data_IF_082450532439
#
_entry.id   IF_082450532439
#
_cell.length_a   1.000
_cell.length_b   1.000
_cell.length_c   1.000
_cell.angle_alpha   90.00
_cell.angle_beta   90.00
_cell.angle_gamma   90.00
#
_symmetry.space_group_name_H-M   'P 1'
#
loop_
_entity.id
_entity.type
_entity.pdbx_description
1 polymer ?
#
# COMPACT_ATOMS: atom_id res chain seq x y z
N UNK A 1 -3.68 -24.93 -4.96
CA UNK A 1 -3.56 -23.53 -5.53
C UNK A 1 -3.80 -22.13 -4.72
N UNK A 2 -2.92 -21.95 -4.05
CA UNK A 2 -3.16 -20.64 -3.25
C UNK A 2 -1.56 -19.89 -2.92
N UNK A 3 -1.93 -19.26 -3.35
CA UNK A 3 -0.88 -17.76 -2.78
C UNK A 3 -1.18 -16.26 -4.01
N UNK A 4 -2.09 -16.56 -4.92
CA UNK A 4 -2.62 -14.97 -5.75
C UNK A 4 -3.54 -14.03 -5.41
N UNK A 5 -4.26 -14.70 -4.20
CA UNK A 5 -5.16 -13.39 -4.21
C UNK A 5 -5.32 -12.17 -3.53
N UNK A 6 -4.50 -12.54 -2.76
CA UNK A 6 -3.79 -10.30 -1.97
C UNK A 6 -3.19 -9.75 -3.30
N UNK A 7 -2.70 -10.08 -4.20
CA UNK A 7 -1.81 -9.30 -5.34
C UNK A 7 -2.94 -8.98 -6.17
N UNK A 8 -3.94 -9.81 -6.43
CA UNK A 8 -4.95 -9.69 -7.37
C UNK A 8 -5.86 -8.65 -7.22
N UNK A 9 -6.32 -8.43 -5.42
CA UNK A 9 -7.03 -7.52 -4.41
C UNK A 9 -6.03 -6.22 -4.25
N UNK A 10 -4.89 -6.28 -4.62
CA UNK A 10 -4.11 -5.21 -4.65
C UNK A 10 -3.99 -4.23 -5.79
N UNK A 11 -3.51 -5.10 -6.92
CA UNK A 11 -3.83 -4.51 -8.34
C UNK A 11 -5.08 -3.90 -8.60
N UNK A 12 -6.27 -4.51 -8.24
CA UNK A 12 -7.47 -4.14 -7.86
C UNK A 12 -8.00 -2.89 -7.28
N UNK A 13 -7.24 -3.00 -6.13
CA UNK A 13 -7.83 -1.73 -5.19
C UNK A 13 -6.46 -0.57 -6.13
N UNK A 14 -5.31 -0.85 -6.23
CA UNK A 14 -4.52 0.50 -7.18
C UNK A 14 -5.31 0.53 -8.19
N UNK A 15 -5.99 0.18 -9.46
CA UNK A 15 -6.78 0.52 -10.32
C UNK A 15 -8.14 1.52 -10.18
N UNK A 16 -8.77 0.81 -8.97
CA UNK A 16 -10.03 1.56 -8.52
C UNK A 16 -9.88 2.63 -8.07
N UNK A 17 -9.16 2.29 -6.88
CA UNK A 17 -8.98 3.71 -5.50
C UNK A 17 -8.24 5.03 -5.90
N UNK A 18 -6.99 4.52 -6.90
CA UNK A 18 -5.61 4.98 -6.72
C UNK A 18 -5.91 5.55 -8.79
N UNK A 19 -6.85 5.20 -9.12
CA UNK A 19 -6.94 5.46 -10.58
C UNK A 19 -5.54 4.99 -11.28
N UNK A 20 -4.64 3.97 -10.78
CA UNK A 20 -3.21 3.80 -11.14
C UNK A 20 -3.50 2.73 -12.67
N UNK A 21 -2.94 2.98 -13.47
CA UNK A 21 -2.78 2.49 -15.02
C UNK A 21 -1.60 1.22 -14.51
N UNK A 22 -2.60 0.13 -15.31
CA UNK A 22 -1.08 -1.09 -15.16
C UNK A 22 0.11 -0.80 -15.73
N UNK A 23 0.33 -0.09 -16.96
CA UNK A 23 1.16 0.49 -17.46
C UNK A 23 2.19 0.83 -16.22
N UNK A 24 1.85 1.68 -15.86
CA UNK A 24 2.34 3.03 -14.73
C UNK A 24 3.12 1.50 -13.85
N UNK A 25 2.38 0.43 -13.39
CA UNK A 25 2.44 0.07 -12.29
C UNK A 25 3.82 -1.75 -12.86
N UNK A 26 3.61 -1.57 -13.56
CA UNK A 26 4.43 -2.33 -14.27
C UNK A 26 5.96 -2.10 -14.71
N UNK A 27 6.12 -0.72 -15.10
CA UNK A 27 7.33 0.05 -15.31
C UNK A 27 7.51 0.28 -13.94
N UNK A 28 7.15 0.58 -12.78
CA UNK A 28 8.09 0.35 -11.22
C UNK A 28 8.54 -1.06 -10.90
N UNK A 29 7.47 -1.93 -11.36
CA UNK A 29 7.86 -3.38 -11.11
C UNK A 29 9.03 -4.10 -11.73
N UNK A 30 8.99 -3.44 -13.20
CA UNK A 30 9.86 -3.83 -13.52
C UNK A 30 11.49 -3.04 -13.09
N UNK A 31 11.62 -1.93 -12.67
CA UNK A 31 12.46 -1.29 -11.73
C UNK A 31 12.55 -1.94 -10.61
N UNK A 32 11.53 -2.10 -9.94
CA UNK A 32 11.69 -2.90 -8.58
C UNK A 32 12.70 -3.97 -8.38
N UNK A 33 12.62 -4.73 -9.62
CA UNK A 33 13.40 -6.17 -9.70
C UNK A 33 15.21 -5.63 -9.28
N UNK A 34 15.52 -4.16 -9.40
CA UNK A 34 16.67 -4.03 -9.41
C UNK A 34 16.75 -3.50 -7.54
N UNK A 35 15.79 -2.68 -7.60
CA UNK A 35 16.05 -2.48 -5.77
C UNK A 35 14.79 -3.12 -5.06
N UNK A 36 15.41 -3.76 -4.03
CA UNK A 36 14.88 -3.99 -3.01
C UNK A 36 13.48 -2.98 -2.33
N UNK A 37 13.51 -2.18 -2.71
CA UNK A 37 12.33 -1.41 -2.60
C UNK A 37 10.89 -1.35 -2.57
N UNK A 38 9.79 -1.37 -1.20
CA UNK A 38 8.53 -1.68 -1.46
C UNK A 38 7.81 -0.67 -2.79
N UNK A 39 6.92 -1.74 -3.45
CA UNK A 39 6.40 -1.42 -4.61
C UNK A 39 5.65 0.24 -4.69
N UNK A 40 5.01 0.86 -3.61
CA UNK A 40 4.35 1.69 -2.75
C UNK A 40 5.60 2.99 -3.05
N UNK A 41 6.76 2.21 -2.27
CA UNK A 41 7.62 3.37 -2.66
C UNK A 41 8.17 4.63 -3.29
N UNK A 42 8.63 2.83 -4.47
CA UNK A 42 8.66 3.25 -5.77
C UNK A 42 7.97 4.56 -6.55
N UNK A 43 6.41 3.74 -6.59
CA UNK A 43 5.16 4.41 -6.80
C UNK A 43 5.55 5.60 -6.33
N UNK A 44 5.62 6.59 -5.20
CA UNK A 44 5.65 7.71 -4.65
C UNK A 44 7.20 8.60 -5.47
N UNK A 45 8.15 7.61 -5.17
CA UNK A 45 9.96 8.27 -5.69
C UNK A 45 9.25 8.51 -7.10
N UNK A 46 8.33 8.22 -8.67
CA UNK A 46 8.47 8.21 -9.29
C UNK A 46 7.45 9.37 -10.00
N UNK A 47 6.43 9.83 -8.53
CA UNK A 47 5.30 11.09 -9.04
C UNK A 47 4.03 10.29 -9.32
N UNK A 48 3.86 8.71 -9.31
CA UNK A 48 2.72 7.96 -9.80
C UNK A 48 1.50 8.27 -8.62
N UNK A 49 2.05 8.61 -7.61
CA UNK A 49 1.10 8.48 -6.77
C UNK A 49 1.63 9.60 -5.56
N UNK A 50 0.53 10.27 -4.66
CA UNK A 50 0.71 11.66 -3.88
C UNK A 50 0.87 10.78 -2.73
N UNK A 51 1.34 11.39 -1.46
CA UNK A 51 1.48 11.27 0.26
C UNK A 51 0.38 10.25 0.27
N UNK A 52 -0.64 11.14 0.41
CA UNK A 52 -2.34 10.67 0.73
C UNK A 52 -2.57 9.42 -0.12
N UNK A 53 -1.83 8.77 -1.14
CA UNK A 53 -2.27 8.07 -2.25
C UNK A 53 -1.45 6.91 -1.98
N UNK A 54 0.09 7.26 -1.70
CA UNK A 54 0.84 6.40 -0.51
C UNK A 54 0.51 5.60 0.87
N UNK A 55 0.04 6.78 1.30
CA UNK A 55 -0.86 6.85 3.22
C UNK A 55 -1.76 5.39 2.62
N UNK A 56 -2.68 5.60 1.62
CA UNK A 56 -3.93 4.59 1.12
C UNK A 56 -3.68 2.94 1.51
N UNK A 57 -2.63 3.06 0.86
CA UNK A 57 -1.51 1.71 0.17
C UNK A 57 -1.17 1.20 1.43
N UNK A 58 -0.36 1.66 2.32
CA UNK A 58 -0.17 1.43 3.83
C UNK A 58 -1.00 0.79 4.50
N UNK A 59 -2.48 1.50 4.48
CA UNK A 59 -2.77 1.35 5.25
C UNK A 59 -3.98 0.64 5.46
N UNK A 60 -4.54 0.11 3.73
CA UNK A 60 -4.71 -1.57 2.91
C UNK A 60 -3.96 -2.42 3.57
N UNK A 61 -2.35 -2.05 3.34
CA UNK A 61 -1.57 -3.49 3.64
C UNK A 61 -1.66 -3.69 5.47
N UNK A 62 -1.88 -2.60 6.42
CA UNK A 62 -2.40 -2.84 7.45
C UNK A 62 -3.29 -3.49 8.05
N UNK A 63 -4.66 -3.31 7.08
CA UNK A 63 -5.95 -3.61 7.24
C UNK A 63 -5.56 -5.19 6.94
N UNK A 64 -5.10 -5.46 5.42
CA UNK A 64 -4.78 -6.75 5.45
C UNK A 64 -4.22 -7.48 6.49
N UNK A 65 -3.07 -7.27 7.16
CA UNK A 65 -2.61 -7.81 8.30
C UNK A 65 -3.44 -7.91 9.48
N UNK A 66 -4.12 -7.13 9.72
CA UNK A 66 -5.08 -6.62 10.97
C UNK A 66 -6.37 -7.89 10.64
N UNK A 67 -6.69 -7.90 9.53
CA UNK A 67 -7.82 -9.30 9.53
C UNK A 67 -7.50 -10.54 10.57
N UNK A 68 -6.29 -10.99 10.85
CA UNK A 68 -6.13 -11.82 12.07
C UNK A 68 -6.65 -11.32 12.99
N UNK A 69 -6.73 -10.44 13.57
CA UNK A 69 -6.72 -9.79 15.01
C UNK A 69 -8.15 -8.89 15.02
N UNK A 70 -8.73 -8.56 13.87
CA UNK A 70 -9.51 -7.63 13.75
C UNK A 70 -11.32 -8.15 14.90
N UNK A 71 -10.97 -9.11 15.41
CA UNK A 71 -12.31 -9.92 16.14
C UNK A 71 -11.73 -9.01 17.60
N UNK A 72 -10.34 -8.27 18.16
CA UNK A 72 -10.59 -8.14 19.33
C UNK A 72 -9.97 -6.82 19.39
N UNK A 73 -10.05 -5.80 18.53
CA UNK A 73 -10.30 -4.60 19.11
C UNK A 73 -11.04 -3.54 18.39
N UNK A 74 -12.39 -4.12 18.63
CA UNK A 74 -13.82 -3.33 18.45
C UNK A 74 -14.41 -2.75 19.28
N UNK A 75 -13.02 -2.03 20.30
CA UNK A 75 -13.58 -1.37 21.89
C UNK A 75 -12.93 -0.10 22.20
N UNK A 76 -11.48 0.58 20.76
CA UNK A 76 -11.20 1.62 21.26
C UNK A 76 -11.65 2.44 19.82
N UNK A 77 -13.04 2.96 19.85
CA UNK A 77 -13.19 4.25 19.02
C UNK A 77 -12.10 5.41 19.90
N UNK A 78 -11.16 6.24 18.63
CA UNK A 78 -10.67 7.18 18.86
C UNK A 78 -9.12 7.40 18.89
N UNK A 79 -8.76 7.27 18.65
CA UNK A 79 -7.46 8.00 17.97
C UNK A 79 -6.79 7.75 16.50
N UNK A 80 -6.69 8.83 15.63
CA UNK A 80 -5.76 9.56 14.27
C UNK A 80 -5.30 8.33 13.88
N UNK A 81 -5.61 7.82 13.20
CA UNK A 81 -4.68 7.29 12.02
C UNK A 81 -3.10 7.73 12.28
N UNK A 82 -2.32 6.70 12.93
CA UNK A 82 -0.97 7.16 13.40
C UNK A 82 0.09 7.13 11.94
N UNK A 83 0.06 7.66 11.35
CA UNK A 83 0.91 8.23 10.13
C UNK A 83 2.29 7.40 10.32
N UNK A 84 2.50 6.53 10.12
CA UNK A 84 3.44 5.12 10.23
C UNK A 84 4.63 6.25 10.16
N UNK A 85 5.74 6.37 11.35
CA UNK A 85 6.92 6.83 11.64
C UNK A 85 7.80 6.06 10.45
N UNK A 86 7.79 5.36 9.32
CA UNK A 86 8.63 5.51 8.24
C UNK A 86 8.30 6.01 7.30
N UNK A 87 7.36 7.03 7.15
CA UNK A 87 7.60 8.02 6.36
C UNK A 87 8.57 9.74 7.07
N UNK A 88 8.40 9.19 8.12
CA UNK A 88 8.90 10.15 8.92
C UNK A 88 10.43 10.70 9.06
N UNK A 89 10.53 9.39 8.52
CA UNK A 89 12.38 9.24 8.79
C UNK A 89 13.01 9.61 7.14
N UNK A 90 12.49 10.25 6.44
CA UNK A 90 12.46 10.41 4.95
C UNK A 90 12.34 12.04 4.77
N UNK A 91 12.60 12.89 5.44
CA UNK A 91 12.69 14.36 5.26
C UNK A 91 13.73 14.64 5.77
#
# INVERSE_FOLDING_TARGET
MESNSSLTEFHQFLHEELAIPKADLAMVTEKRQQSNDPLAMLLWQYGFISLEQLQRIFDWFDSQAALGVKHLLERAEGKKAKICPLIAAFH
#
